data_IF_666701508746
#
_entry.id   IF_666701508746
#
_cell.length_a   1.000
_cell.length_b   1.000
_cell.length_c   1.000
_cell.angle_alpha   90.00
_cell.angle_beta   90.00
_cell.angle_gamma   90.00
#
_symmetry.space_group_name_H-M   'P 1'
#
loop_
_entity.id
_entity.type
_entity.pdbx_description
1 polymer ?
#
# COMPACT_ATOMS: atom_id res chain seq x y z
N UNK A 1 8.97 27.42 -2.83
CA UNK A 1 9.24 26.31 -2.34
C UNK A 1 8.68 25.50 -1.02
N UNK A 2 7.72 23.98 -0.72
CA UNK A 2 7.35 23.39 0.01
C UNK A 2 7.95 23.44 0.97
N UNK A 3 7.74 23.82 2.20
CA UNK A 3 8.40 23.77 3.33
C UNK A 3 8.61 22.12 4.02
N UNK A 4 7.92 21.77 3.74
CA UNK A 4 8.24 20.31 4.12
C UNK A 4 9.57 19.93 3.26
N UNK A 5 10.17 19.86 2.07
CA UNK A 5 11.05 19.63 1.43
C UNK A 5 12.19 20.10 1.90
N UNK A 6 12.46 21.34 2.29
CA UNK A 6 13.61 22.30 2.87
C UNK A 6 13.92 21.48 4.53
N UNK A 7 12.74 20.76 4.85
CA UNK A 7 13.11 20.36 5.73
C UNK A 7 13.91 18.50 5.62
N UNK A 8 13.13 18.13 4.42
CA UNK A 8 13.65 16.38 4.01
C UNK A 8 15.34 16.90 3.31
N UNK A 9 15.17 18.16 3.15
CA UNK A 9 16.94 18.54 2.66
C UNK A 9 17.72 19.06 3.68
N UNK A 10 17.41 19.08 4.80
CA UNK A 10 18.20 19.65 6.14
C UNK A 10 18.81 18.39 6.61
N UNK A 11 17.48 17.63 6.73
CA UNK A 11 17.56 16.02 7.56
C UNK A 11 18.23 15.14 6.82
N UNK A 12 18.55 15.46 5.35
CA UNK A 12 18.83 13.90 4.43
C UNK A 12 20.55 14.51 3.81
N UNK A 13 20.98 15.87 3.99
CA UNK A 13 21.49 16.56 3.05
C UNK A 13 21.61 16.33 1.62
N UNK A 14 20.35 16.28 0.91
CA UNK A 14 19.59 15.90 -0.44
C UNK A 14 19.61 17.34 -0.52
N UNK A 15 19.74 17.72 -2.42
CA UNK A 15 18.85 19.20 -2.59
C UNK A 15 17.45 18.60 -3.19
N UNK A 16 16.52 19.02 -3.01
CA UNK A 16 15.58 19.06 -3.76
C UNK A 16 15.46 19.99 -5.35
N UNK A 17 14.44 19.37 -6.18
CA UNK A 17 14.16 19.66 -7.35
C UNK A 17 12.59 19.43 -7.86
N UNK A 18 12.03 20.53 -8.43
CA UNK A 18 10.32 20.86 -8.36
C UNK A 18 10.58 19.71 -9.40
N UNK A 19 9.75 18.88 -9.36
CA UNK A 19 8.88 17.75 -9.82
C UNK A 19 8.12 18.06 -10.87
N UNK A 20 7.24 17.39 -11.48
CA UNK A 20 6.04 17.32 -11.74
C UNK A 20 5.33 16.78 -11.03
N UNK A 21 4.46 16.83 -9.88
CA UNK A 21 3.45 16.41 -8.99
C UNK A 21 2.21 15.70 -9.83
N UNK A 22 2.22 14.39 -9.86
CA UNK A 22 1.20 13.68 -10.51
C UNK A 22 0.70 12.47 -9.17
N UNK A 23 -0.79 11.77 -9.59
CA UNK A 23 -1.01 10.69 -8.63
C UNK A 23 -0.26 9.68 -9.49
N UNK A 24 0.09 8.58 -8.96
CA UNK A 24 0.81 7.28 -10.19
C UNK A 24 -0.26 6.21 -10.04
N UNK A 25 -1.05 6.15 -8.96
CA UNK A 25 -2.32 5.14 -9.62
C UNK A 25 -3.36 5.93 -10.52
N UNK A 26 -3.58 6.84 -10.74
CA UNK A 26 -4.41 7.66 -11.92
C UNK A 26 -3.35 8.05 -12.83
N UNK A 27 -2.20 8.16 -13.28
CA UNK A 27 -2.05 7.70 -14.49
C UNK A 27 -2.63 6.74 -15.29
N UNK A 28 -2.95 6.81 -16.51
CA UNK A 28 -3.70 6.61 -17.49
C UNK A 28 -2.32 5.61 -17.81
N UNK A 29 -2.46 4.44 -17.56
CA UNK A 29 -1.28 3.72 -17.99
C UNK A 29 -1.03 4.10 -19.37
N UNK A 30 -0.09 4.65 -20.02
CA UNK A 30 -0.02 4.79 -21.30
C UNK A 30 -0.31 3.38 -21.70
N UNK A 31 -1.33 3.39 -22.89
CA UNK A 31 -1.37 2.11 -23.64
C UNK A 31 -0.19 1.81 -24.20
N UNK A 32 0.59 0.95 -23.37
CA UNK A 32 1.56 0.18 -24.01
C UNK A 32 1.13 -0.69 -24.76
N UNK A 33 1.56 0.08 -26.09
CA UNK A 33 1.05 -0.81 -27.67
C UNK A 33 1.89 -1.98 -27.50
N UNK A 34 1.12 -3.07 -26.86
CA UNK A 34 1.64 -3.92 -26.68
C UNK A 34 1.32 -4.37 -28.51
N UNK A 35 2.49 -4.71 -29.43
CA UNK A 35 2.92 -4.65 -30.86
C UNK A 35 1.91 -5.91 -30.79
N UNK A 36 1.22 -6.39 -31.47
CA UNK A 36 0.13 -7.27 -32.04
C UNK A 36 1.06 -8.67 -31.73
N UNK A 37 1.20 -8.72 -30.36
CA UNK A 37 1.03 -10.15 -29.60
C UNK A 37 -0.35 -10.85 -29.19
N UNK A 38 -0.83 -11.48 -30.43
CA UNK A 38 -1.82 -12.53 -29.99
C UNK A 38 -2.11 -12.46 -28.52
N UNK A 39 -3.09 -11.68 -27.67
CA UNK A 39 -3.58 -12.36 -26.48
C UNK A 39 -4.23 -13.77 -26.42
N UNK A 40 -3.36 -14.52 -26.13
CA UNK A 40 -3.77 -16.29 -26.25
C UNK A 40 -4.60 -16.34 -24.77
N UNK A 41 -5.99 -15.97 -25.02
CA UNK A 41 -6.90 -16.47 -24.06
C UNK A 41 -7.20 -18.07 -23.67
N UNK A 42 -6.00 -18.05 -22.44
CA UNK A 42 -6.27 -19.40 -22.25
C UNK A 42 -7.62 -19.47 -21.49
N UNK A 43 -8.79 -20.21 -22.36
CA UNK A 43 -9.76 -20.66 -21.23
C UNK A 43 -9.70 -21.63 -20.17
N UNK A 44 -9.88 -21.39 -19.62
CA UNK A 44 -9.53 -22.18 -18.47
C UNK A 44 -10.92 -23.09 -18.20
N UNK A 45 -10.66 -24.14 -17.48
CA UNK A 45 -11.64 -25.25 -17.21
C UNK A 45 -13.17 -24.94 -16.77
N UNK A 46 -12.81 -23.72 -15.96
CA UNK A 46 -14.52 -23.11 -15.37
C UNK A 46 -15.24 -22.07 -16.42
N UNK A 47 -14.33 -22.21 -17.45
CA UNK A 47 -14.57 -20.93 -18.72
C UNK A 47 -15.52 -21.76 -19.99
N UNK A 48 -15.50 -23.38 -19.87
CA UNK A 48 -15.64 -24.11 -20.68
C UNK A 48 -17.54 -24.62 -20.79
N UNK A 49 -17.93 -24.56 -19.63
CA UNK A 49 -18.91 -24.75 -19.62
C UNK A 49 -20.22 -24.16 -20.52
N UNK A 50 -20.32 -25.37 -21.23
CA UNK A 50 -21.34 -25.15 -22.29
C UNK A 50 -23.03 -24.89 -22.13
N UNK A 51 -23.07 -24.90 -20.63
CA UNK A 51 -24.05 -24.18 -20.48
C UNK A 51 -25.08 -22.67 -20.04
N UNK A 52 -25.69 -22.54 -21.15
CA UNK A 52 -26.15 -21.19 -20.98
C UNK A 52 -26.57 -20.37 -19.97
N UNK A 53 -27.02 -20.99 -18.64
CA UNK A 53 -27.60 -20.46 -17.66
C UNK A 53 -27.35 -21.33 -16.53
N UNK A 54 -27.39 -21.11 -15.26
CA UNK A 54 -27.51 -21.94 -14.25
C UNK A 54 -28.49 -21.50 -13.45
N UNK A 55 -29.29 -21.94 -13.25
CA UNK A 55 -30.28 -21.49 -11.90
C UNK A 55 -30.26 -21.75 -10.60
N UNK A 56 -29.48 -20.66 -10.15
CA UNK A 56 -29.17 -20.38 -8.76
C UNK A 56 -30.44 -20.40 -7.48
N UNK A 57 -31.22 -20.12 -8.45
CA UNK A 57 -33.12 -20.37 -7.26
C UNK A 57 -32.96 -21.28 -6.32
N UNK A 58 -32.46 -22.74 -6.27
CA UNK A 58 -32.49 -23.71 -5.61
C UNK A 58 -31.10 -23.47 -4.14
N UNK A 59 -30.39 -23.17 -4.55
CA UNK A 59 -29.15 -22.34 -4.09
C UNK A 59 -29.35 -21.64 -2.88
N UNK A 60 -30.14 -20.56 -3.56
CA UNK A 60 -30.45 -19.72 -3.14
C UNK A 60 -31.26 -19.36 -1.83
N UNK A 61 -32.02 -20.71 -2.17
CA UNK A 61 -33.34 -20.83 -1.08
C UNK A 61 -32.85 -21.42 -0.08
N UNK A 62 -31.82 -22.35 -0.23
CA UNK A 62 -30.97 -23.21 0.91
C UNK A 62 -30.15 -22.53 1.40
N UNK A 63 -29.23 -21.19 1.09
CA UNK A 63 -28.36 -20.45 1.56
C UNK A 63 -29.66 -19.38 2.90
N UNK A 64 -30.77 -19.22 2.35
CA UNK A 64 -31.08 -17.85 2.87
C UNK A 64 -31.95 -18.93 4.18
N UNK A 65 -32.02 -20.25 4.10
CA UNK A 65 -32.36 -21.14 5.44
C UNK A 65 -31.77 -21.48 5.94
N UNK A 66 -30.10 -21.37 5.98
CA UNK A 66 -29.04 -21.52 6.87
C UNK A 66 -28.79 -20.14 7.56
N UNK A 67 -29.06 -20.16 8.86
CA UNK A 67 -28.45 -19.29 9.31
C UNK A 67 -27.31 -18.51 10.42
N UNK A 68 -26.39 -19.96 10.00
CA UNK A 68 -24.81 -19.93 9.93
C UNK A 68 -24.08 -19.57 8.68
N UNK A 69 -23.85 -18.19 8.84
CA UNK A 69 -23.15 -16.86 8.03
C UNK A 69 -21.53 -17.41 8.67
N UNK A 70 -21.11 -18.13 8.43
CA UNK A 70 -19.52 -18.41 8.62
C UNK A 70 -18.49 -16.97 7.95
N UNK A 71 -19.32 -16.44 7.17
CA UNK A 71 -18.00 -15.45 6.53
C UNK A 71 -19.01 -14.25 7.02
N UNK A 72 -18.01 -13.69 8.01
CA UNK A 72 -18.81 -12.75 8.55
C UNK A 72 -17.98 -11.78 8.67
N UNK A 73 -16.78 -11.32 8.33
CA UNK A 73 -15.87 -10.21 8.23
C UNK A 73 -15.16 -10.11 6.68
N UNK A 74 -15.40 -8.75 6.51
CA UNK A 74 -14.53 -8.42 5.25
C UNK A 74 -13.59 -7.48 5.43
N UNK A 75 -12.17 -8.03 5.14
CA UNK A 75 -11.00 -6.96 5.19
C UNK A 75 -10.59 -6.79 3.95
N UNK A 76 -10.51 -5.39 3.51
CA UNK A 76 -9.60 -4.74 2.16
C UNK A 76 -8.84 -3.33 2.55
N UNK A 77 -7.42 -3.58 2.03
CA UNK A 77 -6.91 -2.41 1.75
C UNK A 77 -6.73 -1.68 0.57
N UNK A 78 -6.64 -0.42 0.53
CA UNK A 78 -6.63 0.18 -0.28
C UNK A 78 -4.93 1.44 -0.10
N UNK A 79 -4.98 1.88 -1.23
CA UNK A 79 -3.61 3.14 -1.43
C UNK A 79 -3.87 4.03 -2.29
N UNK A 80 -3.47 5.08 -2.62
CA UNK A 80 -3.32 6.28 -3.04
C UNK A 80 -1.70 6.46 -3.13
N UNK A 81 -0.66 6.64 -4.18
CA UNK A 81 0.54 7.19 -4.15
C UNK A 81 0.90 8.45 -5.21
N UNK A 82 1.30 9.16 -4.57
CA UNK A 82 1.38 10.73 -5.21
C UNK A 82 3.18 10.94 -5.02
N UNK A 83 3.27 11.13 -6.57
CA UNK A 83 4.92 11.88 -6.74
C UNK A 83 4.93 13.28 -5.99
N UNK A 84 5.88 13.51 -5.21
CA UNK A 84 6.16 14.70 -4.54
C UNK A 84 6.77 15.58 -5.12
N UNK A 85 8.15 15.42 -4.79
CA UNK A 85 9.37 16.11 -5.80
C UNK A 85 10.43 14.94 -5.95
N UNK A 86 11.13 15.45 -6.49
CA UNK A 86 12.93 14.87 -7.19
C UNK A 86 13.52 15.25 -5.78
N UNK A 87 14.57 14.15 -5.08
CA UNK A 87 15.72 14.70 -4.49
C UNK A 87 16.90 13.90 -5.19
N UNK A 88 18.05 15.24 -4.87
CA UNK A 88 19.64 14.80 -5.86
C UNK A 88 20.42 14.42 -4.67
N UNK A 89 20.96 13.03 -4.48
CA UNK A 89 22.61 13.43 -3.64
C UNK A 89 23.38 12.82 -4.91
N UNK A 90 25.10 13.32 -3.94
CA UNK A 90 26.18 13.41 -4.89
C UNK A 90 26.70 12.18 -4.32
N UNK A 91 26.96 12.13 -5.71
CA UNK A 91 27.76 10.33 -5.94
C UNK A 91 29.28 10.51 -6.01
N UNK A 92 30.38 9.65 -6.05
CA UNK A 92 31.35 9.83 -6.20
C UNK A 92 31.49 10.18 -7.76
N UNK A 93 32.65 11.14 -7.96
CA UNK A 93 33.02 11.76 -9.55
C UNK A 93 32.03 12.85 -9.89
N UNK A 94 31.47 13.49 -8.77
CA UNK A 94 30.81 15.20 -8.70
C UNK A 94 29.56 14.84 -9.47
N UNK A 95 29.27 13.92 -9.85
CA UNK A 95 27.54 13.35 -10.56
C UNK A 95 26.58 13.34 -9.64
N UNK A 96 25.59 14.09 -9.94
CA UNK A 96 24.33 13.59 -8.17
C UNK A 96 23.07 12.62 -9.43
N UNK A 97 22.72 11.87 -8.39
CA UNK A 97 21.72 11.27 -8.68
C UNK A 97 20.22 11.70 -8.36
N UNK A 98 19.39 11.36 -8.81
CA UNK A 98 18.28 11.85 -8.83
C UNK A 98 16.96 10.97 -8.38
N UNK A 99 16.12 11.02 -7.53
CA UNK A 99 15.67 10.14 -6.86
C UNK A 99 13.71 10.63 -6.44
N UNK A 100 12.74 10.28 -6.74
CA UNK A 100 11.37 10.49 -6.76
C UNK A 100 11.40 10.62 -4.70
N UNK A 101 11.17 11.47 -4.60
CA UNK A 101 9.77 11.31 -2.98
C UNK A 101 8.50 10.90 -3.72
N UNK A 102 7.75 10.08 -2.70
CA UNK A 102 6.69 9.83 -2.92
C UNK A 102 5.85 9.63 -1.95
N UNK A 103 5.24 10.17 -1.72
CA UNK A 103 4.08 10.39 -0.40
C UNK A 103 2.61 9.27 -1.16
N UNK A 104 2.41 8.59 0.20
CA UNK A 104 1.45 7.27 0.40
C UNK A 104 0.23 7.74 1.42
N UNK A 105 -0.75 7.48 0.78
CA UNK A 105 -2.04 7.15 1.86
C UNK A 105 -2.66 5.92 1.68
N UNK A 106 -2.39 5.18 3.24
CA UNK A 106 -2.95 3.82 3.53
C UNK A 106 -4.43 3.81 3.59
N UNK A 107 -5.24 3.36 3.40
CA UNK A 107 -6.24 2.84 4.34
C UNK A 107 -6.88 1.32 4.10
N UNK A 108 -7.18 0.99 5.25
CA UNK A 108 -7.48 -0.44 5.92
C UNK A 108 -8.56 -0.56 6.37
N UNK A 109 -9.90 -1.31 5.75
CA UNK A 109 -11.01 -1.33 6.64
C UNK A 109 -11.64 -2.71 6.81
N UNK A 110 -12.20 -3.07 7.99
CA UNK A 110 -12.67 -4.40 8.09
C UNK A 110 -14.27 -4.09 8.79
N UNK A 111 -15.01 -4.68 7.87
CA UNK A 111 -16.52 -4.75 7.91
C UNK A 111 -17.10 -5.92 8.72
N UNK A 112 -18.47 -6.01 9.40
CA UNK A 112 -18.86 -7.10 9.91
C UNK A 112 -20.27 -7.04 8.89
N UNK A 113 -20.61 -8.58 9.14
CA UNK A 113 -22.08 -8.40 8.30
C UNK A 113 -22.61 -9.07 9.26
N UNK A 114 -24.37 -7.86 9.99
CA UNK A 114 -25.11 -8.61 11.01
C UNK A 114 -26.30 -8.68 10.04
N UNK A 115 -27.14 -9.25 10.19
CA UNK A 115 -28.51 -9.60 9.85
C UNK A 115 -28.77 -9.09 8.19
N UNK A 116 -27.78 -9.18 7.32
CA UNK A 116 -27.69 -8.82 5.94
C UNK A 116 -27.47 -7.65 5.69
N UNK A 117 -26.86 -6.79 6.76
CA UNK A 117 -26.60 -5.53 6.91
C UNK A 117 -24.67 -5.53 6.72
N UNK A 118 -24.04 -4.58 6.32
CA UNK A 118 -22.56 -4.61 6.33
C UNK A 118 -21.95 -2.72 7.58
N UNK A 119 -21.51 -3.39 8.43
CA UNK A 119 -21.21 -2.48 9.48
C UNK A 119 -19.95 -2.62 9.58
N UNK A 120 -19.70 -0.98 9.68
CA UNK A 120 -17.93 -0.95 10.17
C UNK A 120 -17.44 -1.23 11.46
N UNK A 121 -16.60 -2.26 11.05
CA UNK A 121 -15.35 -2.51 12.52
C UNK A 121 -14.04 -1.28 13.02
N UNK A 122 -13.82 -1.77 12.06
CA UNK A 122 -12.47 -0.88 12.31
C UNK A 122 -11.90 -0.58 11.08
N UNK A 123 -11.07 0.90 11.22
CA UNK A 123 -10.57 1.05 10.33
C UNK A 123 -9.03 2.16 10.68
N UNK A 124 -8.06 1.94 9.47
CA UNK A 124 -7.01 2.26 10.09
C UNK A 124 -6.63 3.15 8.94
N UNK A 125 -5.73 4.51 8.94
CA UNK A 125 -5.42 5.13 8.02
C UNK A 125 -4.13 5.44 8.41
N UNK A 126 -3.10 5.62 7.53
CA UNK A 126 -1.78 6.28 7.33
C UNK A 126 -1.49 6.91 6.36
N UNK A 127 -0.36 8.17 6.59
CA UNK A 127 -0.05 8.61 5.72
C UNK A 127 1.32 8.21 5.57
N UNK A 128 1.96 7.58 4.47
CA UNK A 128 3.69 6.97 4.34
C UNK A 128 4.15 8.10 3.73
N UNK A 129 5.93 8.14 3.64
CA UNK A 129 6.85 9.00 2.87
C UNK A 129 7.72 7.77 2.54
N UNK A 130 7.69 7.69 1.19
CA UNK A 130 8.35 6.75 0.50
C UNK A 130 10.33 7.32 0.31
N UNK A 131 10.98 7.17 1.11
CA UNK A 131 12.47 7.96 0.21
C UNK A 131 13.28 7.12 -0.34
N UNK A 132 14.59 7.72 -0.67
CA UNK A 132 15.99 6.92 -1.56
C UNK A 132 16.19 6.63 -0.51
N UNK A 133 16.90 4.98 -0.11
CA UNK A 133 17.69 4.75 1.47
C UNK A 133 19.18 5.10 1.50
N UNK A 134 19.81 5.77 0.13
CA UNK A 134 21.36 6.55 -0.19
C UNK A 134 20.77 7.88 0.87
N UNK A 135 19.38 8.21 1.54
CA UNK A 135 19.68 10.06 2.43
C UNK A 135 20.03 9.13 3.77
N UNK A 136 19.97 7.97 3.92
CA UNK A 136 20.68 7.33 5.50
C UNK A 136 22.01 6.40 4.95
N UNK A 137 23.15 7.16 4.07
CA UNK A 137 24.35 6.17 3.78
C UNK A 137 25.16 5.75 4.97
N UNK A 138 25.31 6.25 6.32
CA UNK A 138 25.41 5.69 7.42
C UNK A 138 24.58 5.00 7.85
N UNK A 139 23.50 4.48 7.86
CA UNK A 139 22.56 3.70 8.97
C UNK A 139 22.42 3.84 9.84
N UNK A 140 21.93 5.40 10.24
CA UNK A 140 22.06 5.58 11.69
C UNK A 140 20.59 5.01 12.09
N UNK A 141 21.33 4.59 13.53
CA UNK A 141 19.86 3.88 14.15
C UNK A 141 19.25 4.92 14.65
N UNK A 142 17.41 5.29 14.36
CA UNK A 142 16.63 5.76 14.51
C UNK A 142 16.59 7.39 13.50
N UNK A 143 16.92 7.44 12.45
CA UNK A 143 17.76 8.53 11.26
C UNK A 143 15.83 8.61 11.10
N UNK A 144 15.28 7.46 10.62
CA UNK A 144 13.78 7.22 9.92
C UNK A 144 12.88 7.77 10.61
N UNK A 145 12.92 7.55 11.60
CA UNK A 145 11.93 7.99 12.60
C UNK A 145 11.84 9.27 13.32
N UNK A 146 13.30 9.94 13.71
CA UNK A 146 13.43 11.00 13.51
C UNK A 146 13.72 11.96 12.59
N UNK A 147 13.89 11.57 11.61
CA UNK A 147 13.22 12.35 10.81
C UNK A 147 11.89 12.80 10.09
N UNK A 148 10.79 11.32 10.13
CA UNK A 148 9.41 11.45 10.48
C UNK A 148 8.83 12.29 11.98
N UNK A 149 9.72 12.56 12.66
CA UNK A 149 9.25 13.49 13.45
C UNK A 149 8.98 14.95 13.51
N UNK A 150 10.51 14.93 12.80
CA UNK A 150 10.58 16.78 12.36
C UNK A 150 9.97 17.05 11.02
N UNK A 151 8.99 16.23 10.45
CA UNK A 151 8.32 16.07 9.24
C UNK A 151 7.05 16.86 9.92
N UNK A 152 6.71 15.97 11.18
CA UNK A 152 5.19 16.03 11.78
C UNK A 152 4.92 17.41 12.05
N UNK A 153 6.73 17.89 12.46
CA UNK A 153 6.35 19.45 13.67
C UNK A 153 5.73 20.35 12.47
N UNK A 154 6.36 20.71 11.10
CA UNK A 154 5.42 21.21 10.21
C UNK A 154 4.63 21.85 10.08
N UNK A 155 4.22 23.26 10.06
CA UNK A 155 3.11 23.52 10.53
C UNK A 155 1.90 23.52 9.36
N UNK A 156 2.51 22.81 8.19
CA UNK A 156 1.55 22.99 6.85
C UNK A 156 1.03 21.77 7.20
N UNK A 157 1.63 20.68 7.23
CA UNK A 157 0.96 19.73 7.35
C UNK A 157 0.11 20.00 8.56
N UNK A 158 0.51 19.91 9.79
CA UNK A 158 -0.29 19.94 11.26
C UNK A 158 -1.95 20.93 10.56
N UNK A 159 -1.74 21.74 10.15
CA UNK A 159 -2.78 22.43 9.15
C UNK A 159 -4.05 21.43 8.46
N UNK A 160 -3.21 21.01 7.59
CA UNK A 160 -3.76 19.90 6.57
C UNK A 160 -4.31 18.60 7.48
N UNK A 161 -3.93 18.52 8.95
CA UNK A 161 -3.99 17.15 9.43
C UNK A 161 -3.36 16.21 9.06
N UNK A 162 -2.19 16.42 8.28
CA UNK A 162 -1.26 15.21 7.70
C UNK A 162 -0.15 14.71 8.62
N UNK A 163 -0.14 13.51 9.09
CA UNK A 163 0.82 13.14 9.98
C UNK A 163 1.56 11.82 9.12
N UNK A 164 3.01 12.09 9.23
CA UNK A 164 3.17 10.54 8.65
C UNK A 164 3.47 9.64 9.61
N UNK A 165 3.57 8.71 9.15
CA UNK A 165 3.26 7.39 10.82
C UNK A 165 4.69 6.73 10.45
N UNK A 166 5.31 7.12 9.09
CA UNK A 166 6.75 6.29 8.88
C UNK A 166 7.19 6.86 7.51
N UNK A 167 8.54 6.63 7.46
CA UNK A 167 9.26 7.04 5.92
C UNK A 167 9.98 5.42 5.92
N UNK A 168 9.57 5.42 4.45
CA UNK A 168 9.93 3.78 3.94
C UNK A 168 10.93 4.34 3.07
N UNK A 169 12.31 3.70 3.38
CA UNK A 169 13.49 3.83 2.67
C UNK A 169 13.09 2.79 1.05
N UNK A 170 13.72 2.85 0.29
CA UNK A 170 13.47 2.18 -0.81
C UNK A 170 15.02 1.76 -1.67
N UNK A 171 15.42 0.51 -2.16
CA UNK A 171 16.69 -0.03 -2.55
C UNK A 171 16.98 1.72 -3.92
N UNK A 172 18.30 1.70 -3.57
CA UNK A 172 18.67 2.56 -4.81
C UNK A 172 19.77 2.07 -5.62
N UNK A 173 20.22 1.01 -5.70
CA UNK A 173 20.68 -0.12 -6.23
C UNK A 173 20.76 -0.12 -7.69
N UNK A 174 21.49 -0.02 -8.25
CA UNK A 174 21.24 -0.21 -9.85
C UNK A 174 21.42 -1.13 -10.21
N UNK A 175 21.68 -2.34 -9.45
CA UNK A 175 21.35 -3.75 -9.45
C UNK A 175 19.33 -4.09 -10.03
N UNK A 176 18.97 -3.87 -9.31
CA UNK A 176 17.63 -3.57 -9.93
C UNK A 176 16.99 -2.75 -11.19
N UNK A 177 16.21 -3.51 -12.17
CA UNK A 177 15.87 -2.66 -13.48
C UNK A 177 14.56 -2.29 -13.60
N UNK A 178 14.00 -2.44 -12.32
CA UNK A 178 12.66 -1.17 -11.99
C UNK A 178 13.40 -0.04 -11.54
N UNK A 179 12.02 1.21 -12.21
CA UNK A 179 12.04 2.48 -12.24
C UNK A 179 11.87 2.60 -10.24
N UNK A 180 12.77 3.92 -10.12
CA UNK A 180 12.84 3.81 -8.50
C UNK A 180 11.48 4.35 -8.27
N UNK A 181 10.48 4.79 -8.88
CA UNK A 181 9.10 5.39 -9.05
C UNK A 181 8.32 3.80 -8.46
N UNK A 182 8.70 2.95 -9.33
CA UNK A 182 7.98 1.64 -9.02
C UNK A 182 8.32 1.27 -7.79
N UNK A 183 9.70 1.34 -7.00
CA UNK A 183 10.09 0.65 -6.18
C UNK A 183 9.35 1.43 -4.54
N UNK A 184 9.79 2.26 -4.61
CA UNK A 184 8.62 3.64 -3.45
C UNK A 184 7.62 2.89 -3.87
N UNK A 185 6.92 3.17 -4.94
CA UNK A 185 5.38 2.28 -5.15
C UNK A 185 5.05 1.00 -3.91
N UNK A 186 6.45 -0.05 -4.36
CA UNK A 186 5.93 -1.08 -3.51
C UNK A 186 6.50 -1.15 -2.20
N UNK A 187 7.14 -0.39 -1.63
CA UNK A 187 7.26 -0.01 -0.04
C UNK A 187 6.18 0.25 0.06
N UNK A 188 4.81 1.24 -0.74
CA UNK A 188 3.79 1.97 0.13
C UNK A 188 2.95 0.62 0.18
N UNK A 189 2.94 -0.34 -1.08
CA UNK A 189 2.32 -1.47 -1.54
C UNK A 189 2.48 -2.84 0.07
N UNK A 190 3.68 -3.02 0.33
CA UNK A 190 4.18 -3.69 1.45
C UNK A 190 3.56 -3.51 2.94
N UNK A 191 3.40 -2.02 2.79
CA UNK A 191 3.07 -1.23 4.04
C UNK A 191 1.32 -1.40 4.36
N UNK A 192 1.08 -1.15 3.36
CA UNK A 192 -0.84 -1.64 3.62
C UNK A 192 -0.96 -2.98 3.55
N UNK A 193 -0.13 -3.95 2.94
CA UNK A 193 0.04 -5.47 3.45
C UNK A 193 0.04 -5.32 4.86
N UNK A 194 1.20 -4.98 5.59
CA UNK A 194 1.64 -5.20 6.81
C UNK A 194 0.25 -4.10 7.76
N UNK A 195 0.25 -3.16 7.54
CA UNK A 195 -1.25 -2.65 8.03
C UNK A 195 -2.38 -3.79 8.40
N UNK A 196 -3.28 -4.33 7.03
CA UNK A 196 -4.21 -5.38 7.08
C UNK A 196 -3.44 -6.75 8.13
N UNK A 197 -2.30 -6.72 8.22
CA UNK A 197 -2.09 -8.11 8.80
C UNK A 197 -2.13 -7.87 10.23
N UNK A 198 -1.23 -5.86 10.49
CA UNK A 198 -1.89 -5.53 11.91
C UNK A 198 -3.14 -6.03 12.78
N UNK A 199 -4.29 -5.69 11.48
CA UNK A 199 -5.76 -5.54 12.04
C UNK A 199 -6.58 -6.92 12.08
N UNK A 200 -5.70 -7.83 11.05
CA UNK A 200 -6.14 -9.23 11.50
C UNK A 200 -5.67 -9.80 13.07
N UNK A 201 -4.55 -9.34 13.00
CA UNK A 201 -3.98 -9.80 14.29
C UNK A 201 -4.81 -9.23 15.89
N UNK A 202 -5.20 -7.83 15.35
CA UNK A 202 -6.33 -6.89 16.64
C UNK A 202 -7.61 -8.16 16.23
N UNK A 203 -8.20 -8.57 14.98
CA UNK A 203 -9.62 -8.79 15.41
C UNK A 203 -9.16 -10.43 16.12
N UNK A 204 -8.22 -10.75 15.73
CA UNK A 204 -7.91 -12.37 16.72
C UNK A 204 -7.76 -12.05 18.06
N UNK A 205 -7.14 -11.22 18.83
CA UNK A 205 -6.69 -10.32 20.01
C UNK A 205 -8.08 -10.32 20.77
N UNK A 206 -8.88 -9.63 19.51
CA UNK A 206 -10.17 -9.47 20.51
C UNK A 206 -11.07 -10.72 20.59
N UNK A 207 -11.14 -11.80 20.18
CA UNK A 207 -11.95 -12.98 20.18
C UNK A 207 -12.84 -12.76 18.74
N UNK A 208 -12.68 -11.91 18.22
CA UNK A 208 -13.71 -11.95 16.82
C UNK A 208 -13.78 -13.01 15.86
N UNK A 209 -12.26 -13.54 15.03
CA UNK A 209 -12.36 -14.67 14.13
C UNK A 209 -12.07 -15.98 15.47
N UNK A 210 -13.14 -16.87 14.94
CA UNK A 210 -13.28 -18.06 15.43
C UNK A 210 -13.60 -18.86 14.44
N UNK A 211 -14.05 -20.58 14.45
CA UNK A 211 -14.44 -21.36 13.57
C UNK A 211 -15.99 -21.08 13.29
N UNK A 212 -16.64 -20.21 13.79
CA UNK A 212 -18.04 -19.84 13.43
C UNK A 212 -17.75 -18.15 12.68
N UNK A 213 -16.85 -17.32 12.43
CA UNK A 213 -16.96 -16.24 12.29
C UNK A 213 -15.45 -16.06 11.79
N UNK A 214 -15.31 -16.44 10.10
CA UNK A 214 -14.71 -16.06 9.02
C UNK A 214 -14.32 -14.72 8.49
N UNK A 215 -13.33 -14.39 8.14
CA UNK A 215 -12.95 -13.18 7.54
C UNK A 215 -12.47 -13.74 6.27
N UNK A 216 -12.59 -12.89 5.30
CA UNK A 216 -12.95 -12.75 3.39
C UNK A 216 -11.82 -11.30 3.51
N UNK A 217 -10.94 -11.59 2.89
CA UNK A 217 -9.71 -11.06 2.84
C UNK A 217 -9.56 -10.78 1.03
N UNK A 218 -9.47 -9.87 -0.06
CA UNK A 218 -9.25 -9.63 -1.24
C UNK A 218 -7.18 -9.82 -0.96
N UNK A 219 -7.31 -10.81 -2.17
CA UNK A 219 -5.70 -10.95 -2.76
C UNK A 219 -5.12 -11.90 -1.88
N UNK A 220 -3.80 -11.66 -1.98
CA UNK A 220 -2.26 -13.05 -1.98
C UNK A 220 -2.85 -13.51 0.02
N UNK A 221 -3.36 -14.82 0.74
CA UNK A 221 -3.46 -15.18 1.85
C UNK A 221 -2.24 -15.79 2.20
N UNK A 222 -1.02 -15.13 1.77
CA UNK A 222 0.53 -16.17 1.80
C UNK A 222 1.12 -14.71 3.17
N UNK A 223 0.39 -15.45 4.05
CA UNK A 223 1.48 -15.02 5.16
C UNK A 223 2.48 -15.83 5.57
N UNK A 224 3.59 -14.78 5.44
CA UNK A 224 5.03 -16.17 5.70
C UNK A 224 4.89 -15.64 7.17
N UNK A 225 4.93 -17.23 8.10
CA UNK A 225 5.10 -17.09 9.39
C UNK A 225 6.15 -16.30 9.46
N UNK A 226 5.82 -15.19 10.84
CA UNK A 226 6.85 -14.50 11.51
C UNK A 226 7.84 -15.53 12.62
N UNK A 227 8.78 -15.88 11.83
CA UNK A 227 10.02 -16.11 12.46
C UNK A 227 10.04 -15.91 14.48
N UNK A 228 9.49 -16.67 14.80
CA UNK A 228 9.34 -17.13 16.28
C UNK A 228 11.00 -16.79 16.59
N UNK A 229 11.99 -15.85 17.35
CA UNK A 229 12.87 -15.99 17.85
C UNK A 229 12.86 -16.53 19.11
#
# INVERSE_FOLDING_TARGET
RIKVMRIIEKETGGKSYKAHKYCLDNSERPSVDYGESEIIWKRRAETMVHRTYVDLGPLAKRLASMNDQILSYFLDGSRRVFKVDDIAYPKSGGRSAIYPVIAGQIGVGCCRRVNKRIEPVKFKREYVLAMPGIADADGKPGFWPATAKKLNECKELKRLGIEFSTILPYRTSQADVRKFEDRATACVQDRMIECEKELVAELVREGRLDQNNYLVKDGSLEYRPTKQD
#
